data_IF_484731971255
#
_entry.id   IF_484731971255
#
_cell.length_a   1.000
_cell.length_b   1.000
_cell.length_c   1.000
_cell.angle_alpha   90.00
_cell.angle_beta   90.00
_cell.angle_gamma   90.00
#
_symmetry.space_group_name_H-M   'P 1'
#
loop_
_entity.id
_entity.type
_entity.pdbx_description
1 polymer ?
#
# COMPACT_ATOMS: atom_id res chain seq x y z
N UNK A 1 34.44 65.68 31.05
CA UNK A 1 33.83 64.10 30.54
C UNK A 1 32.77 63.80 30.84
N UNK A 2 32.10 63.93 29.51
CA UNK A 2 30.98 62.74 29.94
C UNK A 2 30.76 61.36 29.20
N UNK A 3 30.50 60.45 30.24
CA UNK A 3 30.66 58.95 29.76
C UNK A 3 29.26 58.37 29.27
N UNK A 4 29.37 58.11 28.08
CA UNK A 4 28.15 57.17 27.25
C UNK A 4 28.31 56.02 27.52
N UNK A 5 27.13 55.34 28.79
CA UNK A 5 26.81 53.77 28.52
C UNK A 5 25.98 53.55 27.44
N UNK A 6 26.66 52.22 26.70
CA UNK A 6 25.89 52.27 25.59
C UNK A 6 25.60 50.82 26.17
N UNK A 7 24.00 50.48 26.28
CA UNK A 7 22.97 49.76 27.06
C UNK A 7 23.24 48.52 25.67
N UNK A 8 23.37 47.22 25.53
CA UNK A 8 23.39 46.33 24.44
C UNK A 8 22.10 45.76 25.05
N UNK A 9 21.39 45.33 24.47
CA UNK A 9 19.95 44.63 24.39
C UNK A 9 20.13 43.96 23.46
N UNK A 10 20.43 42.49 23.98
CA UNK A 10 20.39 40.95 23.01
C UNK A 10 18.74 40.61 23.12
N UNK A 11 18.21 40.69 21.84
CA UNK A 11 17.19 40.04 21.51
C UNK A 11 17.76 38.79 21.43
N UNK A 12 16.66 37.52 22.30
CA UNK A 12 16.88 36.38 22.01
C UNK A 12 15.60 36.28 21.20
N UNK A 13 15.85 35.76 20.10
CA UNK A 13 15.10 35.23 19.16
C UNK A 13 14.42 34.36 19.22
N UNK A 14 13.85 32.91 20.11
CA UNK A 14 13.21 32.20 20.61
C UNK A 14 12.88 31.32 19.16
N UNK A 15 13.66 30.34 18.75
CA UNK A 15 12.78 29.82 17.79
C UNK A 15 11.94 29.15 18.04
N UNK A 16 10.25 29.24 17.77
CA UNK A 16 9.55 28.23 17.66
C UNK A 16 9.33 27.23 17.17
N UNK A 17 10.13 25.69 16.86
CA UNK A 17 10.13 25.18 16.46
C UNK A 17 8.33 24.67 16.06
N UNK A 18 7.84 24.86 15.46
CA UNK A 18 6.44 24.32 15.08
C UNK A 18 6.62 22.48 14.87
N UNK A 19 6.01 22.09 15.70
CA UNK A 19 5.99 20.83 16.05
C UNK A 19 4.53 20.35 15.11
N UNK A 20 5.03 19.86 14.14
CA UNK A 20 3.74 19.32 12.90
C UNK A 20 2.64 18.67 13.84
N UNK A 21 1.64 18.81 13.66
CA UNK A 21 0.52 18.13 14.62
C UNK A 21 0.98 16.74 14.73
N UNK A 22 1.25 15.93 15.64
CA UNK A 22 1.44 14.57 15.27
C UNK A 22 -0.04 13.70 14.50
N UNK A 23 -0.63 13.01 14.38
CA UNK A 23 -1.62 12.11 13.54
C UNK A 23 -2.70 11.96 15.22
N UNK A 24 -3.96 12.39 15.05
CA UNK A 24 -4.60 11.85 15.90
C UNK A 24 -4.45 10.46 16.37
N UNK A 25 -4.02 10.13 18.11
CA UNK A 25 -4.22 8.59 18.16
C UNK A 25 -5.38 7.63 17.87
N UNK A 26 -5.07 6.52 18.05
CA UNK A 26 -6.25 5.52 17.08
C UNK A 26 -7.38 5.29 18.46
N UNK A 27 -8.21 5.43 17.99
CA UNK A 27 -9.50 5.42 19.16
C UNK A 27 -9.28 3.34 19.85
N UNK A 28 -9.79 3.17 20.76
CA UNK A 28 -9.82 1.63 20.91
C UNK A 28 -10.58 0.67 20.13
N UNK A 29 -11.42 1.37 19.37
CA UNK A 29 -11.82 0.60 18.17
C UNK A 29 -11.46 0.44 17.14
N UNK A 30 -11.23 1.07 16.99
CA UNK A 30 -9.56 1.41 15.44
C UNK A 30 -8.87 0.39 15.81
N UNK A 31 -7.83 0.57 17.00
CA UNK A 31 -7.18 -0.71 17.29
C UNK A 31 -8.09 -1.58 17.08
N UNK A 32 -8.97 -2.03 18.03
CA UNK A 32 -9.41 -3.47 17.70
C UNK A 32 -9.77 -3.85 16.83
N UNK A 33 -10.29 -3.24 15.57
CA UNK A 33 -10.40 -3.66 14.18
C UNK A 33 -9.46 -4.27 13.22
N UNK A 34 -8.06 -3.41 13.27
CA UNK A 34 -6.81 -3.78 12.96
C UNK A 34 -6.35 -4.60 13.50
N UNK A 35 -6.35 -5.36 15.05
CA UNK A 35 -6.18 -6.37 15.54
C UNK A 35 -7.25 -7.65 14.58
N UNK A 36 -8.28 -7.42 14.71
CA UNK A 36 -9.44 -8.58 14.52
C UNK A 36 -9.04 -8.67 12.55
N UNK A 37 -8.80 -7.52 12.20
CA UNK A 37 -8.03 -7.76 11.09
C UNK A 37 -7.07 -8.93 10.76
N UNK A 38 -5.80 -8.29 11.76
CA UNK A 38 -4.24 -9.54 11.99
C UNK A 38 -5.27 -10.78 12.18
N UNK A 39 -5.20 -10.96 12.88
CA UNK A 39 -6.19 -12.31 13.33
C UNK A 39 -7.42 -12.80 12.53
N UNK A 40 -7.48 -12.34 11.63
CA UNK A 40 -8.93 -13.19 10.26
C UNK A 40 -9.85 -13.18 11.34
N UNK A 41 -10.14 -12.49 12.25
CA UNK A 41 -11.49 -12.27 13.29
C UNK A 41 -12.71 -11.56 12.38
N UNK A 42 -13.29 -12.05 11.75
CA UNK A 42 -14.47 -11.39 10.56
C UNK A 42 -15.34 -11.19 11.29
N UNK A 43 -15.98 -11.73 12.42
CA UNK A 43 -17.13 -11.97 13.11
C UNK A 43 -16.96 -10.10 13.99
N UNK A 44 -15.74 -10.39 14.62
CA UNK A 44 -15.18 -9.07 15.63
C UNK A 44 -15.53 -7.91 14.52
N UNK A 45 -14.67 -8.12 13.45
CA UNK A 45 -14.24 -7.08 12.49
C UNK A 45 -15.49 -6.34 11.96
N UNK A 46 -16.73 -7.40 11.39
CA UNK A 46 -18.03 -6.95 11.11
C UNK A 46 -18.69 -6.49 12.29
N UNK A 47 -18.90 -6.65 13.41
CA UNK A 47 -19.58 -6.05 14.52
C UNK A 47 -18.39 -4.78 14.85
N UNK A 48 -17.62 -4.69 14.88
CA UNK A 48 -16.74 -3.36 14.60
C UNK A 48 -17.09 -1.96 13.55
N UNK A 49 -16.99 -2.43 12.29
CA UNK A 49 -17.26 -1.80 11.42
C UNK A 49 -18.85 -1.27 10.94
N UNK A 50 -20.00 -2.02 11.70
CA UNK A 50 -20.81 -1.98 11.39
C UNK A 50 -21.67 -1.03 13.06
N UNK A 51 -20.43 -0.68 14.38
CA UNK A 51 -20.69 -0.11 14.77
C UNK A 51 -19.92 1.88 14.30
N UNK A 52 -19.32 1.82 13.20
CA UNK A 52 -19.10 3.13 12.38
C UNK A 52 -17.34 3.18 12.30
N UNK A 53 -17.05 2.32 13.08
CA UNK A 53 -15.19 2.12 13.38
C UNK A 53 -15.03 2.37 11.92
N UNK A 54 -14.02 2.92 11.61
CA UNK A 54 -13.06 3.90 10.65
C UNK A 54 -12.46 2.57 9.94
N UNK A 55 -12.23 2.38 8.85
CA UNK A 55 -11.97 1.37 8.28
C UNK A 55 -10.30 1.80 8.18
N UNK A 56 -10.22 3.06 7.55
CA UNK A 56 -8.97 4.46 7.06
C UNK A 56 -8.17 4.28 8.14
N UNK A 57 -8.56 4.13 9.41
CA UNK A 57 -7.77 5.26 10.64
C UNK A 57 -5.86 4.10 10.27
N UNK A 58 -5.27 4.62 10.69
CA UNK A 58 -3.47 3.87 10.45
C UNK A 58 -3.24 4.21 11.63
N UNK A 59 -2.35 3.02 11.97
CA UNK A 59 -1.43 2.87 12.83
C UNK A 59 0.08 3.51 12.93
N UNK A 60 0.53 3.18 13.84
CA UNK A 60 2.08 4.00 13.79
C UNK A 60 2.74 3.42 13.09
N UNK A 61 2.52 2.15 12.69
CA UNK A 61 3.13 1.51 11.35
C UNK A 61 2.37 1.90 9.75
N UNK A 62 1.04 3.02 10.00
CA UNK A 62 0.74 2.94 8.84
C UNK A 62 0.08 1.98 8.06
N UNK A 63 -0.67 0.88 9.19
CA UNK A 63 -1.72 -0.25 9.10
C UNK A 63 -2.61 0.13 9.08
N UNK A 64 -3.61 0.09 8.44
CA UNK A 64 -5.45 0.25 8.62
C UNK A 64 -6.02 -1.14 8.28
N UNK A 65 -7.20 -1.34 8.72
CA UNK A 65 -8.02 -2.40 8.90
C UNK A 65 -7.35 -3.01 7.08
N UNK A 66 -7.99 -1.52 6.21
CA UNK A 66 -8.12 -1.74 4.92
C UNK A 66 -6.87 -2.67 4.32
N UNK A 67 -5.70 -1.88 4.36
CA UNK A 67 -4.31 -2.05 3.81
C UNK A 67 -3.91 -3.62 4.70
N UNK A 68 -4.34 -3.86 5.60
CA UNK A 68 -3.91 -5.45 6.36
C UNK A 68 -4.57 -6.25 5.56
N UNK A 69 -5.81 -6.36 5.73
CA UNK A 69 -6.82 -7.41 4.89
C UNK A 69 -6.75 -7.41 3.62
N UNK A 70 -6.03 -6.50 2.80
CA UNK A 70 -4.98 -6.69 1.25
C UNK A 70 -3.99 -7.00 1.62
N UNK A 71 -3.14 -6.70 2.28
CA UNK A 71 -1.99 -7.44 2.54
C UNK A 71 -1.48 -9.35 3.11
N UNK A 72 -2.56 -9.47 3.96
CA UNK A 72 -2.81 -10.47 4.37
C UNK A 72 -3.64 -11.48 3.60
N UNK A 73 -4.22 -11.09 3.02
CA UNK A 73 -5.27 -12.05 2.24
C UNK A 73 -6.79 -12.43 3.00
N UNK A 74 -6.76 -11.24 3.71
CA UNK A 74 -8.36 -11.18 4.64
C UNK A 74 -9.24 -10.37 3.58
N UNK A 75 -9.46 -11.76 2.91
CA UNK A 75 -10.98 -11.75 1.86
C UNK A 75 -12.19 -11.41 2.35
N UNK A 76 -12.78 -11.69 3.22
CA UNK A 76 -14.08 -11.51 3.73
C UNK A 76 -13.95 -10.06 4.66
N UNK A 77 -12.66 -9.77 5.67
CA UNK A 77 -12.05 -8.04 5.93
C UNK A 77 -12.09 -7.41 5.12
N UNK A 78 -11.87 -7.59 3.98
CA UNK A 78 -11.18 -6.55 2.70
C UNK A 78 -12.34 -6.56 2.26
N UNK A 79 -13.73 -7.13 1.47
CA UNK A 79 -14.86 -6.78 1.40
C UNK A 79 -16.01 -6.19 2.17
N UNK A 80 -15.30 -6.49 3.65
CA UNK A 80 -16.48 -5.63 4.64
C UNK A 80 -16.02 -3.97 4.55
N UNK A 81 -14.37 -3.80 4.49
CA UNK A 81 -13.59 -2.96 4.49
C UNK A 81 -14.27 -1.87 3.11
N UNK A 82 -14.16 -2.56 2.12
CA UNK A 82 -14.61 -1.95 0.70
C UNK A 82 -16.07 -1.58 0.76
N UNK A 83 -16.95 -2.28 1.51
CA UNK A 83 -18.58 -2.14 1.36
C UNK A 83 -18.17 -0.35 2.45
N UNK A 84 -18.07 -0.51 3.22
CA UNK A 84 -18.03 0.66 4.79
C UNK A 84 -16.35 2.02 4.29
N UNK A 85 -16.25 2.05 2.46
CA UNK A 85 -15.63 2.87 2.38
C UNK A 85 -14.19 3.33 2.36
N UNK A 86 -13.57 2.01 2.12
CA UNK A 86 -11.91 2.11 2.34
C UNK A 86 -11.71 3.24 1.29
N UNK A 87 -10.43 3.77 1.34
CA UNK A 87 -9.72 5.00 1.20
C UNK A 87 -8.60 4.18 -0.53
N UNK A 88 -9.46 3.80 -1.28
CA UNK A 88 -7.91 2.94 -2.00
C UNK A 88 -6.78 3.28 -2.61
N UNK A 89 -6.74 4.79 -2.44
CA UNK A 89 -5.60 5.94 -1.96
C UNK A 89 -4.74 5.57 -1.39
N UNK A 90 -5.36 5.01 -0.07
CA UNK A 90 -4.41 5.19 1.42
C UNK A 90 -2.98 4.18 0.92
N UNK A 91 -2.29 4.31 1.79
CA UNK A 91 -0.74 3.31 1.67
C UNK A 91 -0.59 3.31 2.73
N UNK A 92 0.66 1.95 2.71
CA UNK A 92 1.20 1.70 4.11
C UNK A 92 2.73 2.76 4.17
N UNK A 93 3.26 2.17 4.76
CA UNK A 93 4.27 2.37 5.40
C UNK A 93 6.08 2.38 4.46
N UNK A 94 5.62 1.25 3.06
CA UNK A 94 6.52 1.59 1.84
C UNK A 94 5.88 2.29 0.67
N UNK A 95 4.81 2.62 0.82
CA UNK A 95 4.13 3.99 -0.04
C UNK A 95 3.50 2.98 -0.81
N UNK A 96 2.63 1.41 -0.84
CA UNK A 96 2.16 0.99 -1.54
C UNK A 96 1.04 0.69 -1.10
N UNK A 97 -0.35 0.78 -1.92
CA UNK A 97 -2.06 0.68 -1.93
C UNK A 97 -2.06 -0.81 -1.51
N UNK A 98 -3.44 -1.28 -0.95
CA UNK A 98 -3.66 -2.60 -1.02
C UNK A 98 -3.05 -3.84 -1.78
N UNK A 99 -3.38 -3.44 -2.71
CA UNK A 99 -2.85 -4.25 -4.06
C UNK A 99 -1.70 -4.32 -4.35
N UNK A 100 -0.42 -3.39 -4.08
CA UNK A 100 0.77 -3.73 -4.38
C UNK A 100 0.85 -4.94 -3.39
N UNK A 101 1.08 -5.30 -1.31
CA UNK A 101 1.54 -6.14 -1.23
C UNK A 101 0.53 -7.50 -1.31
N UNK A 102 -0.67 -7.02 -1.89
CA UNK A 102 -1.39 -8.79 -2.35
C UNK A 102 -1.08 -9.80 -3.51
N UNK A 103 -0.55 -8.42 -4.06
CA UNK A 103 0.00 -9.35 -5.27
C UNK A 103 1.36 -9.93 -4.53
N UNK A 104 2.38 -9.06 -3.79
CA UNK A 104 3.42 -9.85 -3.68
C UNK A 104 3.43 -10.99 -2.94
N UNK A 105 2.82 -11.04 -1.69
CA UNK A 105 2.25 -12.30 -1.20
C UNK A 105 1.38 -13.50 -1.83
N UNK A 106 0.79 -13.34 -3.01
CA UNK A 106 0.46 -14.06 -3.96
C UNK A 106 -1.25 -14.11 -3.92
N UNK A 107 -2.12 -13.25 -3.23
CA UNK A 107 -3.29 -13.34 -2.70
C UNK A 107 -4.52 -13.44 -3.69
N UNK A 108 -4.71 -14.36 -4.68
CA UNK A 108 -5.16 -14.21 -5.92
C UNK A 108 -6.91 -13.62 -5.77
N UNK A 109 -7.45 -14.52 -5.08
CA UNK A 109 -8.79 -13.60 -4.82
C UNK A 109 -8.64 -12.14 -3.96
N UNK A 110 -7.95 -11.77 -3.36
CA UNK A 110 -7.38 -10.42 -2.84
C UNK A 110 -7.62 -9.74 -3.91
N UNK A 111 -6.44 -9.77 -4.98
CA UNK A 111 -5.94 -9.22 -6.18
C UNK A 111 -7.32 -9.00 -7.17
N UNK A 112 -7.87 -10.32 -7.11
CA UNK A 112 -9.17 -10.26 -7.97
C UNK A 112 -10.10 -9.28 -7.54
N UNK A 113 -10.68 -9.20 -5.95
CA UNK A 113 -11.59 -8.20 -5.55
C UNK A 113 -10.89 -6.87 -5.58
N UNK A 114 -9.85 -6.13 -5.07
CA UNK A 114 -9.05 -4.95 -5.46
C UNK A 114 -9.79 -4.78 -6.70
N UNK A 115 -9.10 -4.98 -7.74
CA UNK A 115 -9.47 -4.96 -9.31
C UNK A 115 -10.99 -4.94 -9.51
N UNK A 116 -11.57 -4.80 -9.24
CA UNK A 116 -12.87 -4.96 -9.14
C UNK A 116 -13.08 -3.50 -8.83
N UNK A 117 -12.47 -3.00 -8.25
CA UNK A 117 -12.80 -1.24 -7.63
C UNK A 117 -11.89 -0.83 -8.67
N UNK A 118 -12.10 1.11 -8.51
CA UNK A 118 -11.00 1.93 -9.11
C UNK A 118 -9.78 2.19 -8.28
N UNK A 119 -9.48 0.99 -8.04
CA UNK A 119 -8.09 1.20 -7.52
C UNK A 119 -6.59 0.72 -8.83
N UNK A 120 -5.66 1.99 -7.84
CA UNK A 120 -5.33 2.47 -8.46
C UNK A 120 -3.80 1.45 -9.58
N UNK A 121 -4.14 0.33 -10.54
CA UNK A 121 -3.41 -0.52 -10.79
C UNK A 121 -1.74 -0.39 -11.12
N UNK A 122 -1.07 1.17 -11.80
CA UNK A 122 0.29 1.09 -12.17
C UNK A 122 0.48 2.24 -10.91
N UNK A 123 -0.42 2.12 -9.51
CA UNK A 123 0.29 2.90 -8.31
C UNK A 123 2.10 3.15 -8.13
N UNK A 124 3.25 3.08 -7.73
CA UNK A 124 4.38 3.12 -7.93
C UNK A 124 4.30 3.67 -6.38
N UNK A 125 5.00 2.61 -5.45
CA UNK A 125 5.55 2.68 -4.42
C UNK A 125 7.08 2.77 -3.91
N UNK A 126 7.68 3.56 -2.68
CA UNK A 126 8.63 3.91 -2.32
C UNK A 126 9.79 3.47 -2.97
N UNK A 127 9.71 2.17 -3.07
CA UNK A 127 10.75 1.47 -3.76
C UNK A 127 11.10 1.68 -5.52
N UNK A 128 9.72 2.49 -6.21
CA UNK A 128 9.67 2.39 -6.86
C UNK A 128 8.80 1.22 -8.11
N UNK A 129 8.12 0.34 -7.19
CA UNK A 129 7.58 -0.97 -7.92
C UNK A 129 6.35 -0.95 -7.64
N UNK A 130 5.76 -1.34 -8.74
CA UNK A 130 4.26 -1.24 -9.32
C UNK A 130 3.92 -2.71 -8.73
N UNK A 131 2.31 -2.96 -8.57
CA UNK A 131 2.00 -4.60 -8.13
C UNK A 131 2.71 -5.06 -8.95
N UNK A 132 2.43 -5.66 -10.64
CA UNK A 132 3.32 -5.67 -11.53
C UNK A 132 4.25 -6.46 -11.23
N UNK A 133 5.27 -5.38 -10.85
CA UNK A 133 6.90 -5.62 -10.61
C UNK A 133 7.25 -6.30 -9.42
N UNK A 134 6.22 -6.05 -8.14
CA UNK A 134 6.56 -6.92 -7.26
C UNK A 134 5.64 -8.56 -7.35
N UNK A 135 4.72 -8.33 -7.93
CA UNK A 135 4.20 -10.13 -8.57
C UNK A 135 5.80 -10.39 -9.06
N UNK A 136 6.57 -10.04 -10.24
CA UNK A 136 7.44 -10.88 -10.76
C UNK A 136 8.95 -10.82 -9.96
N UNK A 137 8.94 -9.74 -9.19
CA UNK A 137 10.48 -9.59 -8.89
C UNK A 137 10.56 -10.11 -7.21
N UNK A 138 9.32 -10.40 -6.58
CA UNK A 138 9.18 -11.03 -5.22
C UNK A 138 8.23 -12.31 -5.36
N UNK A 139 8.08 -12.49 -6.46
CA UNK A 139 7.23 -14.49 -6.90
C UNK A 139 8.27 -14.83 -7.28
N UNK A 140 7.94 -16.12 -7.02
CA UNK A 140 8.73 -17.46 -7.38
C UNK A 140 8.37 -17.70 -8.91
N UNK A 141 7.03 -17.52 -9.78
CA UNK A 141 6.84 -17.36 -10.71
C UNK A 141 6.30 -18.53 -11.12
N UNK A 142 5.48 -19.46 -9.99
CA UNK A 142 4.61 -19.98 -10.24
C UNK A 142 2.77 -19.92 -10.28
N UNK A 143 1.84 -20.94 -10.24
CA UNK A 143 0.72 -20.72 -11.07
C UNK A 143 -0.15 -19.66 -10.06
N UNK A 144 0.14 -19.11 -8.69
CA UNK A 144 -0.83 -18.01 -8.34
C UNK A 144 0.05 -16.42 -8.82
N UNK A 145 0.85 -16.61 -8.98
CA UNK A 145 1.48 -15.39 -9.50
C UNK A 145 1.57 -15.21 -11.00
N UNK A 146 1.46 -16.27 -11.79
CA UNK A 146 1.03 -16.19 -12.97
C UNK A 146 -0.43 -15.68 -13.15
N UNK A 147 -1.05 -16.19 -12.42
CA UNK A 147 -2.58 -15.96 -12.57
C UNK A 147 -2.57 -14.03 -12.43
N UNK A 148 -2.02 -13.74 -11.36
CA UNK A 148 -2.22 -12.55 -10.62
C UNK A 148 -1.44 -11.45 -12.07
N UNK A 149 -0.16 -12.11 -12.77
CA UNK A 149 0.43 -11.25 -13.91
C UNK A 149 -1.20 -11.12 -14.74
N UNK A 150 -1.49 -12.19 -14.98
CA UNK A 150 -3.08 -12.16 -16.17
C UNK A 150 -4.02 -11.20 -16.12
N UNK A 151 -4.36 -11.17 -14.37
CA UNK A 151 -5.40 -10.13 -13.81
C UNK A 151 -5.36 -9.01 -13.96
N UNK A 152 -3.26 -8.22 -14.01
CA UNK A 152 -2.62 -7.40 -13.81
C UNK A 152 -3.15 -6.59 -15.24
N UNK A 153 -2.81 -7.55 -15.86
CA UNK A 153 -2.92 -7.27 -17.99
C UNK A 153 -4.23 -6.98 -18.04
N UNK A 154 -5.02 -7.73 -17.80
CA UNK A 154 -6.53 -7.76 -17.73
C UNK A 154 -6.91 -6.62 -17.39
N UNK A 155 -6.59 -6.17 -15.81
CA UNK A 155 -7.11 -4.55 -15.25
C UNK A 155 -6.05 -3.73 -15.93
N UNK A 156 -5.48 -3.78 -17.33
CA UNK A 156 -4.85 -2.21 -18.06
C UNK A 156 -3.22 -2.11 -17.04
N UNK A 157 -2.85 -2.86 -16.20
CA UNK A 157 -1.16 -2.56 -15.75
C UNK A 157 -0.41 -2.65 -16.88
N UNK A 158 0.14 -1.59 -16.90
CA UNK A 158 1.55 -0.89 -18.02
C UNK A 158 2.45 -1.89 -17.59
N UNK A 159 2.59 -2.66 -18.72
CA UNK A 159 3.63 -3.86 -19.22
C UNK A 159 5.39 -3.30 -18.95
N UNK A 160 5.46 -2.04 -19.45
CA UNK A 160 6.71 -1.07 -19.67
C UNK A 160 6.71 -0.54 -18.36
N UNK A 161 6.23 -0.17 -17.84
CA UNK A 161 6.39 0.84 -16.02
C UNK A 161 7.72 -0.04 -15.45
N UNK A 162 8.85 0.42 -16.14
CA UNK A 162 10.20 0.38 -15.36
C UNK A 162 10.76 0.56 -13.53
N UNK A 163 11.12 -0.11 -13.52
CA UNK A 163 11.43 0.42 -11.50
C UNK A 163 12.68 1.19 -11.56
N UNK A 164 13.39 2.06 -10.64
CA UNK A 164 14.21 3.00 -10.39
C UNK A 164 15.64 2.61 -11.52
N UNK A 165 15.59 1.60 -11.46
CA UNK A 165 17.17 1.18 -12.17
C UNK A 165 16.50 0.98 -13.90
N UNK A 166 15.19 0.80 -14.36
CA UNK A 166 14.95 0.74 -15.57
C UNK A 166 14.69 -0.46 -16.16
N UNK A 167 14.71 -1.28 -15.33
CA UNK A 167 14.24 -2.67 -15.54
C UNK A 167 12.61 -3.10 -15.69
N UNK A 168 12.36 -3.50 -16.77
CA UNK A 168 10.74 -3.30 -17.10
C UNK A 168 10.35 -4.96 -16.42
N UNK A 169 9.49 -5.30 -15.92
CA UNK A 169 8.47 -6.41 -15.68
C UNK A 169 9.10 -7.19 -16.47
N UNK A 170 8.99 -7.11 -17.94
CA UNK A 170 9.39 -8.13 -18.75
C UNK A 170 10.85 -8.48 -18.52
N UNK A 171 12.02 -7.70 -18.42
CA UNK A 171 13.01 -7.89 -18.16
C UNK A 171 13.35 -8.71 -16.56
N UNK A 172 12.61 -8.21 -16.15
CA UNK A 172 12.77 -9.57 -14.37
C UNK A 172 12.38 -10.27 -14.67
N UNK A 173 11.26 -10.53 -15.38
CA UNK A 173 10.72 -11.92 -15.68
C UNK A 173 11.61 -12.87 -16.68
N UNK A 174 12.20 -12.61 -17.58
CA UNK A 174 13.40 -13.28 -18.81
C UNK A 174 14.48 -13.54 -17.30
N UNK A 175 14.71 -12.32 -16.54
CA UNK A 175 16.33 -12.71 -16.02
C UNK A 175 15.76 -13.76 -14.67
N UNK A 176 14.49 -13.88 -14.40
CA UNK A 176 13.79 -15.20 -13.35
C UNK A 176 14.16 -16.35 -13.72
N UNK A 177 13.64 -16.18 -14.92
CA UNK A 177 13.57 -17.36 -15.83
C UNK A 177 12.02 -17.84 -15.85
N UNK A 178 11.15 -16.85 -15.66
CA UNK A 178 9.67 -16.72 -15.69
C UNK A 178 9.24 -17.04 -16.96
N UNK A 179 9.24 -18.01 -17.54
CA UNK A 179 8.50 -18.03 -18.93
C UNK A 179 7.53 -17.75 -19.15
N UNK A 180 6.38 -18.23 -18.52
CA UNK A 180 4.99 -17.91 -18.64
C UNK A 180 4.42 -17.08 -18.91
N UNK A 181 5.09 -16.01 -17.36
CA UNK A 181 4.55 -14.40 -17.13
C UNK A 181 5.68 -13.94 -18.40
N UNK A 182 6.88 -13.95 -18.64
CA UNK A 182 7.13 -13.52 -19.80
C UNK A 182 6.42 -13.63 -21.26
N UNK A 183 6.11 -14.83 -21.45
CA UNK A 183 4.80 -14.82 -22.47
C UNK A 183 3.67 -14.05 -22.19
N UNK A 184 3.07 -13.90 -21.07
CA UNK A 184 1.93 -13.17 -20.79
C UNK A 184 2.04 -11.57 -21.31
N UNK A 185 3.77 -10.79 -20.54
CA UNK A 185 3.87 -9.34 -21.26
C UNK A 185 4.25 -9.02 -21.88
N UNK A 186 5.12 -10.37 -22.83
CA UNK A 186 5.20 -9.95 -24.55
C UNK A 186 3.73 -9.82 -25.46
N UNK A 187 2.60 -10.66 -24.90
CA UNK A 187 1.46 -11.02 -25.45
C UNK A 187 0.30 -9.43 -25.50
N UNK A 188 1.09 -8.88 -24.05
CA UNK A 188 0.48 -7.70 -23.71
C UNK A 188 1.07 -6.48 -23.96
N UNK A 189 2.51 -6.95 -25.15
CA UNK A 189 3.51 -5.71 -25.94
C UNK A 189 4.60 -5.20 -25.32
N UNK A 190 4.57 -5.77 -24.09
CA UNK A 190 5.71 -5.51 -22.97
C UNK A 190 7.04 -5.30 -24.30
N UNK A 191 8.02 -4.66 -24.19
CA UNK A 191 9.34 -4.31 -24.63
C UNK A 191 10.60 -4.64 -24.08
#
# INVERSE_FOLDING_TARGET
>A
MRAFLTLLILLWSGVVTAQSPSAPALTANERALIDATQRNDVEAARRLIAAGTSVNAQDEKRDSAFLLAGAEGRLEILKLTLQAGADLKSTNRYGGTALIPACHHGHVETVRELLKTAIDVNHVNRLGWTALLETVILGDGNAKYIEIARLLVAHKADVNLADNQGVTPLGHARQRGQREIAAILEAAGAR
#
